data_IF_865371336818
#
_entry.id   IF_865371336818
#
_cell.length_a   1.000
_cell.length_b   1.000
_cell.length_c   1.000
_cell.angle_alpha   90.00
_cell.angle_beta   90.00
_cell.angle_gamma   90.00
#
_symmetry.space_group_name_H-M   'P 1'
#
loop_
_entity.id
_entity.type
_entity.pdbx_description
1 polymer ?
#
# COMPACT_ATOMS: atom_id res chain seq x y z
N UNK A 1 -12.97 -4.92 7.70
CA UNK A 1 -12.92 -5.60 6.64
C UNK A 1 -14.12 -6.50 5.82
N UNK A 2 -15.67 -6.55 6.65
CA UNK A 2 -16.38 -7.34 6.11
C UNK A 2 -17.09 -6.31 4.92
N UNK A 3 -17.21 -5.50 5.19
CA UNK A 3 -17.65 -4.02 4.15
C UNK A 3 -17.42 -4.35 2.74
N UNK A 4 -15.75 -4.50 3.21
CA UNK A 4 -15.07 -4.45 1.50
C UNK A 4 -15.35 -5.71 0.40
N UNK A 5 -15.51 -7.08 1.44
CA UNK A 5 -16.48 -8.14 0.64
C UNK A 5 -17.65 -7.97 -0.13
N UNK A 6 -18.33 -7.61 0.88
CA UNK A 6 -19.44 -7.36 0.36
C UNK A 6 -19.49 -6.26 -0.67
N UNK A 7 -18.86 -5.28 -0.52
CA UNK A 7 -19.14 -4.85 -1.55
C UNK A 7 -18.25 -5.35 -2.98
N UNK A 8 -17.12 -5.97 -2.95
CA UNK A 8 -16.93 -6.73 -4.21
C UNK A 8 -18.01 -7.94 -4.52
N UNK A 9 -18.98 -8.33 -3.30
CA UNK A 9 -20.14 -9.20 -3.90
C UNK A 9 -20.85 -8.44 -4.27
N UNK A 10 -21.51 -7.42 -4.39
CA UNK A 10 -22.52 -6.61 -4.12
C UNK A 10 -22.78 -6.08 -5.85
N UNK A 11 -21.03 -5.30 -6.12
CA UNK A 11 -21.09 -4.68 -7.42
C UNK A 11 -20.29 -5.20 -8.60
N UNK A 12 -19.59 -6.25 -7.97
CA UNK A 12 -18.39 -6.78 -8.40
C UNK A 12 -17.12 -5.50 -9.73
N UNK A 13 -17.01 -4.88 -7.83
CA UNK A 13 -16.06 -3.52 -8.53
C UNK A 13 -14.35 -4.30 -7.81
N UNK A 14 -13.31 -3.74 -8.26
CA UNK A 14 -12.24 -3.40 -7.42
C UNK A 14 -12.55 -2.65 -6.50
N UNK A 15 -11.49 -2.36 -5.29
CA UNK A 15 -11.11 -1.99 -4.06
C UNK A 15 -10.45 -1.48 -3.95
N UNK A 16 -10.00 -0.32 -3.43
CA UNK A 16 -9.00 -0.01 -2.72
C UNK A 16 -8.98 1.04 -1.49
N UNK A 17 -7.95 0.67 -0.37
CA UNK A 17 -8.21 1.52 1.17
C UNK A 17 -6.84 2.02 1.22
N UNK A 18 -6.48 2.58 2.20
CA UNK A 18 -5.15 2.70 2.79
C UNK A 18 -4.99 2.01 4.24
N UNK A 19 -3.96 2.15 4.35
CA UNK A 19 -3.26 1.32 5.62
C UNK A 19 -2.06 2.42 6.15
N UNK A 20 -2.32 2.64 7.53
CA UNK A 20 -1.88 3.80 8.12
C UNK A 20 -0.78 2.95 9.15
N UNK A 21 -0.54 1.24 9.18
CA UNK A 21 -0.01 0.69 10.37
C UNK A 21 0.68 -0.44 9.66
N UNK A 22 1.84 -0.85 10.08
CA UNK A 22 2.36 -2.25 8.88
C UNK A 22 1.61 -3.68 9.25
N UNK A 23 0.87 -3.46 10.87
CA UNK A 23 -0.29 -4.56 11.15
C UNK A 23 -1.22 -4.97 10.31
N UNK A 24 -1.31 -3.77 9.38
CA UNK A 24 -2.88 -3.81 8.62
C UNK A 24 -2.26 -3.95 7.22
N UNK A 25 -1.58 -4.36 6.87
CA UNK A 25 -0.60 -4.44 5.77
C UNK A 25 -1.67 -5.82 4.91
N UNK A 26 -0.90 -6.94 5.55
CA UNK A 26 -1.50 -8.15 4.88
C UNK A 26 -3.21 -8.34 4.91
N UNK A 27 -3.94 -8.19 6.25
CA UNK A 27 -5.09 -7.98 6.32
C UNK A 27 -5.80 -7.16 5.40
N UNK A 28 -5.05 -6.29 5.31
CA UNK A 28 -6.15 -5.85 4.17
C UNK A 28 -6.03 -6.03 2.60
N UNK A 29 -4.43 -6.27 2.13
CA UNK A 29 -4.12 -6.82 1.04
C UNK A 29 -5.15 -8.83 0.53
N UNK A 30 -5.50 -9.08 1.42
CA UNK A 30 -6.15 -10.03 1.80
C UNK A 30 -7.36 -10.00 1.18
N UNK A 31 -7.91 -8.97 1.13
CA UNK A 31 -9.51 -8.23 0.98
C UNK A 31 -9.67 -7.68 -0.16
N UNK A 32 -8.57 -5.95 -0.47
CA UNK A 32 -8.61 -5.36 -1.49
C UNK A 32 -7.91 -5.32 -2.50
N UNK A 33 -8.29 -4.93 -3.47
CA UNK A 33 -7.46 -5.13 -4.73
C UNK A 33 -6.12 -4.19 -5.21
N UNK A 34 -6.20 -3.43 -4.03
CA UNK A 34 -4.65 -2.06 -4.50
C UNK A 34 -4.76 -1.63 -2.70
N UNK A 35 -3.64 -1.92 -2.44
CA UNK A 35 -3.37 -1.13 -0.81
C UNK A 35 -2.99 0.43 -1.27
N UNK A 36 -3.02 1.23 -0.50
CA UNK A 36 -2.44 3.01 -0.63
C UNK A 36 -1.63 2.85 0.36
N UNK A 37 -0.40 3.95 -0.16
CA UNK A 37 0.11 4.50 0.89
C UNK A 37 -0.02 5.73 1.38
N UNK A 38 -0.55 6.25 2.58
CA UNK A 38 -0.47 8.15 2.78
C UNK A 38 0.64 8.11 2.52
N UNK A 39 0.28 10.16 1.92
CA UNK A 39 1.51 10.98 1.25
C UNK A 39 2.10 11.30 2.96
N UNK A 40 2.27 11.71 3.92
CA UNK A 40 2.27 11.41 5.05
C UNK A 40 3.10 10.69 5.63
N UNK A 41 2.67 9.32 5.06
CA UNK A 41 4.03 8.04 5.93
C UNK A 41 4.65 7.50 4.91
N UNK A 42 4.98 8.06 3.50
CA UNK A 42 5.81 7.56 2.72
C UNK A 42 7.14 7.40 3.22
N UNK A 43 7.86 7.66 4.27
CA UNK A 43 8.80 7.56 4.61
C UNK A 43 8.96 6.45 6.20
N UNK A 44 8.26 5.88 6.28
CA UNK A 44 7.73 4.94 7.73
C UNK A 44 8.01 3.40 6.89
N UNK A 45 10.06 3.09 7.14
CA UNK A 45 10.42 1.64 6.82
C UNK A 45 9.32 0.62 6.82
N UNK A 46 9.39 0.68 8.06
CA UNK A 46 8.18 -0.51 8.76
C UNK A 46 6.92 -0.84 8.16
N UNK A 47 6.47 0.34 7.74
CA UNK A 47 5.16 0.23 6.81
C UNK A 47 5.19 -0.30 5.24
N UNK A 48 6.18 0.64 4.57
CA UNK A 48 6.84 0.32 2.95
C UNK A 48 7.14 -0.95 3.35
N UNK A 49 8.06 -1.70 3.66
CA UNK A 49 8.40 -3.20 4.18
C UNK A 49 6.99 -4.02 4.26
N UNK A 50 6.04 -3.63 5.17
CA UNK A 50 4.97 -4.44 5.51
C UNK A 50 4.38 -4.69 4.12
N UNK A 51 4.01 -3.53 3.20
CA UNK A 51 3.43 -3.57 2.40
C UNK A 51 3.66 -4.31 1.01
N UNK A 52 5.00 -3.89 1.12
CA UNK A 52 6.25 -4.59 0.08
C UNK A 52 5.89 -6.12 0.06
N UNK A 53 6.06 -6.82 1.24
CA UNK A 53 5.99 -8.15 1.36
C UNK A 53 4.73 -8.45 1.19
N UNK A 54 3.41 -7.77 1.36
CA UNK A 54 1.93 -8.49 0.57
C UNK A 54 1.97 -9.57 -0.78
N UNK A 55 2.85 -8.24 -1.81
CA UNK A 55 2.65 -9.03 -3.13
C UNK A 55 1.26 -7.70 -3.79
N UNK A 56 0.88 -6.89 -2.85
CA UNK A 56 -0.28 -6.59 -3.79
C UNK A 56 -0.39 -5.16 -4.57
N UNK A 57 -0.82 -4.90 -5.21
CA UNK A 57 -0.57 -3.62 -5.86
C UNK A 57 -0.59 -2.29 -5.41
N UNK A 58 0.69 -2.14 -5.06
CA UNK A 58 0.52 -0.94 -4.29
C UNK A 58 0.45 0.74 -4.98
N UNK A 59 -0.76 1.35 -4.36
CA UNK A 59 -0.97 3.29 -4.95
C UNK A 59 -0.16 3.87 -3.73
N UNK A 60 0.69 4.75 -4.45
CA UNK A 60 1.51 5.44 -3.70
C UNK A 60 1.31 7.33 -3.94
N UNK A 61 0.49 7.86 -2.89
CA UNK A 61 0.16 8.75 -2.64
C UNK A 61 1.03 10.02 -3.13
N UNK A 62 1.66 10.37 -3.56
CA UNK A 62 2.70 11.45 -3.57
C UNK A 62 3.00 12.58 -2.11
N UNK A 63 3.88 12.27 -1.60
CA UNK A 63 3.93 13.36 -0.42
C UNK A 63 3.97 14.82 -1.00
N UNK A 64 3.37 15.46 -0.02
CA UNK A 64 3.76 16.95 -0.62
C UNK A 64 4.92 17.64 -0.46
N UNK A 65 6.02 17.14 0.45
CA UNK A 65 7.19 17.46 0.59
C UNK A 65 8.15 16.85 0.02
N UNK A 66 7.50 16.27 -1.59
CA UNK A 66 8.30 15.14 -2.28
C UNK A 66 7.90 15.54 -3.73
N UNK A 67 9.64 16.65 -4.43
CA UNK A 67 9.25 16.48 -5.84
C UNK A 67 8.85 15.72 -7.24
N UNK A 68 8.18 15.76 -7.65
CA UNK A 68 7.97 15.08 -8.65
C UNK A 68 9.44 13.60 -9.02
N UNK A 69 10.43 14.60 -9.43
CA UNK A 69 11.49 13.11 -9.89
C UNK A 69 12.03 12.92 -8.77
N UNK A 70 11.75 12.52 -7.02
CA UNK A 70 11.99 12.38 -6.58
C UNK A 70 11.22 11.16 -6.09
N UNK A 71 10.25 10.77 -7.12
CA UNK A 71 9.17 9.98 -6.31
C UNK A 71 9.73 8.84 -6.74
N UNK A 72 10.77 8.39 -7.54
CA UNK A 72 11.62 6.99 -7.82
C UNK A 72 11.96 6.56 -6.90
N UNK A 73 12.94 7.23 -5.85
CA UNK A 73 13.18 6.54 -4.68
C UNK A 73 12.25 6.03 -3.64
N UNK A 74 11.10 6.51 -3.80
CA UNK A 74 10.07 5.85 -3.09
C UNK A 74 9.67 4.23 -3.29
N UNK A 75 9.32 4.36 -4.67
CA UNK A 75 9.53 3.25 -5.51
C UNK A 75 10.53 1.77 -5.13
N UNK A 76 11.88 2.38 -5.44
CA UNK A 76 12.80 1.51 -5.47
C UNK A 76 13.17 1.42 -3.85
N UNK A 77 12.60 1.74 -2.53
CA UNK A 77 12.23 1.17 -1.61
C UNK A 77 11.02 0.13 -1.42
N UNK A 78 10.66 0.26 -2.01
CA UNK A 78 9.21 -0.89 -1.97
C UNK A 78 10.04 -2.22 -2.64
N UNK A 79 11.03 -1.81 -3.94
CA UNK A 79 11.55 -3.33 -4.41
C UNK A 79 12.49 -3.76 -3.63
N UNK A 80 13.55 -2.63 -3.09
CA UNK A 80 14.10 -3.15 -1.83
C UNK A 80 13.53 -4.16 -0.97
N UNK A 81 12.45 -3.46 -0.31
CA UNK A 81 11.81 -4.43 0.56
C UNK A 81 11.46 -5.85 0.36
N UNK A 82 11.33 -6.34 -0.81
CA UNK A 82 10.81 -7.74 -1.25
C UNK A 82 12.00 -8.38 -1.74
N UNK A 83 13.17 -7.47 -1.84
CA UNK A 83 14.59 -8.46 -1.91
C UNK A 83 14.96 -8.66 -0.87
N UNK A 84 14.86 -7.99 0.39
CA UNK A 84 15.52 -8.90 1.65
C UNK A 84 15.08 -9.88 2.02
N UNK A 85 15.11 -10.90 1.71
CA UNK A 85 15.06 -12.16 2.39
C UNK A 85 16.13 -12.92 2.50
#
# INVERSE_FOLDING_TARGET
MKIFQELKQTFGVKIITDVHEASQAQPVADVVDVIQLPAFLARQTDLVEAMAKTGAVINVKKPQFVSPGQMGNIVDKFIEGVTTK
#
